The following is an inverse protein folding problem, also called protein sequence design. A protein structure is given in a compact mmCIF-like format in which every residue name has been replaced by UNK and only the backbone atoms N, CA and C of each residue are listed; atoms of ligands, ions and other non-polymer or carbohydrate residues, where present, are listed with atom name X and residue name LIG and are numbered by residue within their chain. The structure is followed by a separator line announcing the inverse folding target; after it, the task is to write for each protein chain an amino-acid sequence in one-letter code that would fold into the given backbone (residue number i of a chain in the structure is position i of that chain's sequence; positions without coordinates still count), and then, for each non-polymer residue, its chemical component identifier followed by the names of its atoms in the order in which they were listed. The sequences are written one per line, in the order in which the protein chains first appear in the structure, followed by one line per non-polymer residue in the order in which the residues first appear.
data_IF_482485369430
#
_entry.id   IF_482485369430
#
_cell.length_a   1.000
_cell.length_b   1.000
_cell.length_c   1.000
_cell.angle_alpha   90.00
_cell.angle_beta   90.00
_cell.angle_gamma   90.00
#
_symmetry.space_group_name_H-M   'P 1'
#
loop_
_entity.id
_entity.type
_entity.pdbx_description
1 polymer ?
#
# COMPACT_ATOMS: atom_id res chain seq x y z
N UNK A 1 -16.69 22.13 11.61
CA UNK A 1 -16.16 21.63 12.59
C UNK A 1 -16.23 20.87 12.19
N UNK A 2 -15.56 21.17 12.15
CA UNK A 2 -15.44 20.02 11.87
C UNK A 2 -14.89 19.86 12.82
N UNK A 3 -15.99 19.01 13.19
CA UNK A 3 -15.81 18.51 14.43
C UNK A 3 -15.11 17.34 14.16
N UNK A 4 -14.98 17.19 13.00
CA UNK A 4 -14.52 15.97 12.73
C UNK A 4 -12.38 15.79 12.93
N UNK A 5 -12.74 15.35 13.95
CA UNK A 5 -11.04 14.74 14.24
C UNK A 5 -10.56 15.40 12.61
N UNK A 6 -9.49 15.37 12.95
CA UNK A 6 -8.56 15.42 12.29
C UNK A 6 -8.29 13.85 11.67
N UNK A 7 -9.16 13.45 10.90
CA UNK A 7 -9.03 12.76 10.06
C UNK A 7 -7.48 11.90 10.44
N UNK A 8 -7.24 10.01 11.35
CA UNK A 8 -5.99 9.76 10.61
C UNK A 8 -5.97 9.66 8.99
N UNK A 9 -4.94 9.67 8.47
CA UNK A 9 -5.13 9.40 7.33
C UNK A 9 -5.43 8.07 7.06
N UNK A 10 -6.09 7.32 5.99
CA UNK A 10 -6.01 6.38 5.75
C UNK A 10 -4.88 5.65 5.99
N UNK A 11 -4.97 3.76 5.62
CA UNK A 11 -3.88 3.40 5.90
C UNK A 11 -4.53 2.49 4.67
N UNK A 12 -3.92 2.21 3.27
CA UNK A 12 -3.84 1.04 2.55
C UNK A 12 -3.11 0.62 2.44
N UNK A 13 -3.24 -1.01 2.11
CA UNK A 13 -2.81 -1.81 1.56
C UNK A 13 -2.61 -2.25 0.51
N UNK A 14 -1.75 -2.56 -0.33
CA UNK A 14 -1.54 -2.82 -2.05
C UNK A 14 -0.97 -4.09 -1.96
N UNK A 15 -2.20 -5.38 -2.57
CA UNK A 15 -1.30 -6.43 -2.93
C UNK A 15 -0.84 -6.70 -4.20
N UNK A 16 0.49 -6.55 -4.81
CA UNK A 16 0.85 -6.39 -6.04
C UNK A 16 2.05 -7.28 -6.15
N UNK A 17 2.56 -7.24 -7.51
CA UNK A 17 3.77 -7.86 -8.06
C UNK A 17 4.67 -6.39 -7.41
N UNK A 18 6.35 -6.98 -7.20
CA UNK A 18 6.95 -5.66 -6.62
C UNK A 18 7.35 -4.26 -7.51
N UNK A 19 6.54 -3.76 -6.39
CA UNK A 19 6.02 -2.25 -7.28
C UNK A 19 7.59 -1.52 -7.67
N UNK A 20 9.08 -1.78 -7.29
CA UNK A 20 10.19 -1.38 -7.80
C UNK A 20 10.40 -2.08 -9.21
N UNK A 21 8.97 -2.54 -9.56
CA UNK A 21 9.56 -3.25 -11.42
C UNK A 21 8.31 -2.97 -12.19
N UNK A 22 7.39 -1.52 -11.81
CA UNK A 22 6.41 -1.06 -12.44
C UNK A 22 7.07 -0.29 -13.38
N UNK A 23 6.22 -0.52 -14.00
CA UNK A 23 5.87 0.79 -15.32
C UNK A 23 5.23 1.95 -15.16
N UNK A 24 5.85 3.14 -14.64
CA UNK A 24 4.96 3.65 -13.96
C UNK A 24 4.45 4.87 -14.94
N UNK A 25 4.48 4.66 -16.44
CA UNK A 25 4.06 5.58 -17.16
C UNK A 25 2.45 4.98 -17.71
N UNK A 26 2.81 3.35 -17.66
CA UNK A 26 1.16 2.69 -18.06
C UNK A 26 0.59 2.17 -16.95
N UNK A 27 1.17 2.07 -15.69
CA UNK A 27 0.65 1.34 -14.28
C UNK A 27 -0.24 1.96 -13.29
N UNK A 28 -1.50 1.59 -13.54
CA UNK A 28 -2.91 2.16 -13.26
C UNK A 28 -2.57 1.81 -11.43
N UNK A 29 -2.04 0.73 -10.75
CA UNK A 29 -2.00 1.07 -10.11
C UNK A 29 -0.75 1.72 -9.23
N UNK A 30 0.33 2.11 -10.07
CA UNK A 30 1.08 2.97 -9.84
C UNK A 30 0.22 4.73 -9.47
N UNK A 31 -0.50 4.68 -10.07
CA UNK A 31 -1.47 6.38 -10.61
C UNK A 31 -2.12 5.92 -9.28
N UNK A 32 -2.68 5.06 -9.02
CA UNK A 32 -3.20 4.79 -7.82
C UNK A 32 -2.40 5.21 -6.48
N UNK A 33 -1.71 4.53 -6.26
CA UNK A 33 -1.04 5.06 -4.73
C UNK A 33 -0.29 6.32 -4.95
N UNK A 34 0.25 6.90 -6.01
CA UNK A 34 0.72 8.24 -6.14
C UNK A 34 -1.03 9.07 -5.61
N UNK A 35 -2.01 8.79 -6.27
CA UNK A 35 -3.13 9.85 -6.02
C UNK A 35 -3.12 9.69 -4.49
N UNK A 36 -3.17 8.55 -3.86
CA UNK A 36 -3.74 8.02 -2.23
C UNK A 36 -2.37 9.12 -1.90
N UNK A 37 -1.38 8.98 -2.08
CA UNK A 37 -0.15 9.76 -1.35
C UNK A 37 -0.80 11.31 -1.16
N UNK A 38 -0.82 11.58 -2.58
CA UNK A 38 -0.96 12.91 -2.26
C UNK A 38 -2.33 13.64 -1.67
N UNK A 39 -3.49 12.02 -0.99
CA UNK A 39 -3.80 12.89 -0.44
C UNK A 39 -4.24 12.57 1.17
N UNK A 40 -2.05 12.14 1.49
CA UNK A 40 -1.79 11.93 2.78
C UNK A 40 -2.36 10.77 3.07
N UNK A 41 -2.47 10.18 2.49
CA UNK A 41 -2.99 8.27 2.63
C UNK A 41 -1.31 7.55 3.04
N UNK A 42 -1.38 7.12 4.02
CA UNK A 42 -0.57 5.93 4.08
C UNK A 42 -0.35 4.70 3.29
N UNK A 43 0.59 4.13 3.00
CA UNK A 43 0.14 2.71 1.71
C UNK A 43 1.00 2.45 1.92
N UNK A 44 0.97 1.09 2.21
CA UNK A 44 1.54 -0.15 2.34
C UNK A 44 1.98 -1.44 1.15
N UNK A 45 2.86 -1.87 0.40
CA UNK A 45 2.74 -2.96 -0.66
C UNK A 45 3.36 -4.19 -0.16
N UNK A 46 2.49 -5.71 -0.16
CA UNK A 46 3.04 -6.74 -0.33
C UNK A 46 2.55 -7.28 -1.65
N UNK A 47 3.62 -8.97 -1.68
CA UNK A 47 3.03 -9.62 -2.03
C UNK A 47 2.50 -10.38 -1.81
N UNK A 48 1.22 -11.48 -2.76
CA UNK A 48 0.59 -12.50 -2.05
C UNK A 48 1.06 -13.44 -1.41
N UNK A 49 2.62 -13.95 -1.56
CA UNK A 49 3.15 -14.65 -0.86
C UNK A 49 3.88 -14.55 1.09
N UNK A 50 2.94 -13.24 0.74
CA UNK A 50 3.64 -12.74 2.30
C UNK A 50 2.17 -12.56 3.15
N UNK A 51 1.12 -13.25 2.48
CA UNK A 51 -0.07 -13.79 3.13
C UNK A 51 0.09 -14.68 4.58
N UNK A 52 -0.70 -14.08 5.69
CA UNK A 52 -0.60 -15.61 6.50
C UNK A 52 -2.18 -15.37 7.18
N UNK A 53 -2.25 -16.73 7.47
CA UNK A 53 -3.55 -16.63 8.38
C UNK A 53 -3.55 -17.31 9.32
N UNK A 54 -3.78 -16.80 10.47
CA UNK A 54 -3.86 -17.90 11.78
C UNK A 54 -4.86 -17.55 12.45
N UNK A 55 -5.58 -18.55 13.37
CA UNK A 55 -6.87 -18.36 14.39
C UNK A 55 -7.62 -17.00 13.81
N UNK A 56 -8.18 -17.06 12.44
CA UNK A 56 -9.12 -16.22 12.05
C UNK A 56 -8.76 -14.75 11.40
N UNK A 57 -7.13 -14.38 11.89
CA UNK A 57 -6.43 -13.31 11.45
C UNK A 57 -5.67 -13.20 10.15
N UNK A 58 -5.75 -12.51 9.10
CA UNK A 58 -5.17 -12.51 8.23
C UNK A 58 -4.70 -11.29 8.22
N UNK A 59 -2.75 -11.76 7.91
CA UNK A 59 -1.60 -10.59 7.97
C UNK A 59 -1.03 -10.67 6.56
N UNK A 60 -0.35 -9.79 6.69
CA UNK A 60 0.91 -9.50 5.72
C UNK A 60 1.83 -8.78 5.99
N UNK A 61 3.00 -9.22 5.62
CA UNK A 61 4.30 -8.50 6.01
C UNK A 61 4.41 -7.50 4.71
N UNK A 62 4.33 -6.25 5.05
CA UNK A 62 4.10 -5.31 3.88
C UNK A 62 5.35 -4.22 4.67
N UNK A 63 5.89 -3.15 3.12
CA UNK A 63 6.81 -2.05 3.92
C UNK A 63 6.20 -1.06 3.05
N UNK A 64 6.00 0.02 4.25
CA UNK A 64 5.54 1.69 3.70
C UNK A 64 6.44 1.81 2.32
N UNK A 65 5.43 2.83 1.23
CA UNK A 65 5.34 2.67 0.22
C UNK A 65 5.64 4.25 -0.03
N UNK A 66 6.40 5.12 -0.50
CA UNK A 66 6.67 6.62 -1.16
C UNK A 66 6.85 6.61 -2.60
N UNK A 67 6.37 7.16 -2.95
CA UNK A 67 6.22 6.78 -4.91
C UNK A 67 6.55 8.51 -5.43
N UNK A 68 6.64 8.58 -6.40
CA UNK A 68 7.05 9.80 -7.17
C UNK A 68 7.14 9.03 -8.81
N UNK A 69 7.22 10.28 -9.42
CA UNK A 69 6.99 10.01 -10.77
C UNK A 69 8.84 10.43 -11.35
N UNK A 70 9.89 9.37 -11.17
CA UNK A 70 10.82 9.23 -12.09
C UNK A 70 11.20 8.13 -12.33
N UNK A 71 11.97 7.97 -13.42
CA UNK A 71 12.09 6.38 -13.90
C UNK A 71 13.21 6.48 -12.98
N UNK A 72 13.34 4.86 -12.90
CA UNK A 72 14.30 4.74 -12.34
C UNK A 72 15.16 4.69 -10.37
N UNK A 73 13.67 6.06 -10.00
CA UNK A 73 13.91 6.44 -8.87
C UNK A 73 12.25 6.52 -8.35
N UNK A 74 11.43 5.58 -8.49
CA UNK A 74 9.62 5.84 -8.53
C UNK A 74 9.35 5.38 -6.99
N UNK A 75 9.79 4.59 -5.89
CA UNK A 75 9.92 4.20 -5.06
C UNK A 75 10.58 4.33 -3.96
N UNK A 76 10.16 4.98 -2.59
CA UNK A 76 11.02 4.49 -1.68
C UNK A 76 10.67 3.17 -0.82
N UNK A 77 11.03 2.22 -0.52
CA UNK A 77 10.53 1.46 0.93
C UNK A 77 10.95 1.66 2.00
N UNK A 78 10.02 1.56 3.22
CA UNK A 78 10.31 1.78 4.45
C UNK A 78 10.83 -0.13 4.82
N UNK A 79 11.14 -0.08 6.37
CA UNK A 79 10.99 -1.33 6.69
C UNK A 79 9.81 -2.12 6.85
N UNK A 80 10.11 -3.49 6.87
CA UNK A 80 9.10 -4.11 6.76
C UNK A 80 8.38 -4.69 8.04
N UNK A 81 7.02 -4.27 7.47
CA UNK A 81 6.20 -4.69 8.97
C UNK A 81 4.97 -5.74 8.49
N UNK A 82 4.74 -6.05 10.22
CA UNK A 82 3.40 -7.16 9.94
C UNK A 82 2.16 -6.30 10.12
N UNK A 83 1.07 -6.82 8.68
CA UNK A 83 0.28 -5.77 9.51
C UNK A 83 -1.01 -6.63 9.62
N UNK A 84 -1.78 -6.42 10.12
CA UNK A 84 -3.18 -7.30 10.31
C UNK A 84 -4.05 -6.58 9.17
N UNK A 85 -4.93 -7.41 8.30
CA UNK A 85 -5.30 -7.11 7.14
C UNK A 85 -6.31 -6.23 7.45
N UNK A 86 -7.23 -6.83 9.07
CA UNK A 86 -8.60 -6.28 9.05
C UNK A 86 -8.53 -5.14 10.41
N UNK A 87 -7.59 -5.50 11.29
CA UNK A 87 -7.30 -3.98 12.13
C UNK A 87 -6.49 -2.77 11.99
N UNK A 88 -5.30 -3.06 11.46
CA UNK A 88 -4.54 -2.24 11.10
C UNK A 88 -4.60 -1.35 9.60
N UNK A 89 -5.50 -1.77 8.23
CA UNK A 89 -5.25 -0.68 7.22
C UNK A 89 -6.89 -0.73 6.85
N UNK A 90 -7.25 0.40 6.38
CA UNK A 90 -8.73 0.83 6.05
C UNK A 90 -9.25 0.70 4.86
N UNK A 91 -8.16 0.16 3.90
CA UNK A 91 -8.78 -0.29 2.67
C UNK A 91 -7.47 -1.65 1.68
N UNK A 92 -7.96 -2.69 1.53
CA UNK A 92 -6.86 -3.65 0.89
C UNK A 92 -7.34 -3.44 -0.64
N UNK A 93 -6.44 -3.39 -1.07
CA UNK A 93 -6.11 -3.33 -2.98
C UNK A 93 -5.72 -4.54 -3.85
N UNK A 94 -6.22 -5.11 -4.39
CA UNK A 94 -5.80 -6.64 -4.84
C UNK A 94 -5.49 -5.58 -6.27
N UNK A 95 -4.27 -5.70 -6.55
CA UNK A 95 -4.10 -5.81 -7.69
C UNK A 95 -2.69 -5.90 -8.75
N UNK A 96 -2.57 -7.46 -8.14
CA UNK A 96 -1.48 -8.13 -8.90
C UNK A 96 -2.78 -9.07 -9.83
N UNK A 97 -1.83 -8.96 -11.09
CA UNK A 97 -2.13 -9.89 -12.16
C UNK A 97 -2.56 -11.17 -11.93
N UNK A 98 -2.97 -11.84 -12.79
CA UNK A 98 -3.30 -13.25 -12.74
C UNK A 98 -2.22 -14.14 -13.01
#
# INVERSE_FOLDING_TARGET
MSEFPASKPLRIAIQMDPIEHVNIDGDTTFAMAEEAQNRGYEIFVYQVDTLSWQEGKVSARAKPAKVRRVKGDHVTLGAEVVLDLVEDVDVVLMRQDP
#
